data_IF_209616467331
#
_entry.id   IF_209616467331
#
_cell.length_a   1.000
_cell.length_b   1.000
_cell.length_c   1.000
_cell.angle_alpha   90.00
_cell.angle_beta   90.00
_cell.angle_gamma   90.00
#
_symmetry.space_group_name_H-M   'P 1'
#
loop_
_entity.id
_entity.type
_entity.pdbx_description
1 polymer ?
#
# COMPACT_ATOMS: atom_id res chain seq x y z
N UNK A 1 -11.12 51.82 -3.89
CA UNK A 1 -10.04 51.60 -4.76
C UNK A 1 -9.75 50.02 -4.16
N UNK A 2 -10.24 49.30 -4.98
CA UNK A 2 -10.19 47.53 -4.68
C UNK A 2 -8.90 47.78 -4.32
N UNK A 3 -8.30 46.63 -3.15
CA UNK A 3 -7.22 46.20 -2.80
C UNK A 3 -6.64 44.57 -3.80
N UNK A 4 -5.56 44.73 -4.70
CA UNK A 4 -5.29 43.83 -5.08
C UNK A 4 -5.15 42.15 -4.92
N UNK A 5 -6.14 41.38 -5.34
CA UNK A 5 -6.32 40.10 -4.73
C UNK A 5 -5.25 39.33 -4.63
N UNK A 6 -5.17 38.34 -3.63
CA UNK A 6 -3.87 37.25 -4.05
C UNK A 6 -4.61 36.14 -4.99
N UNK A 7 -3.30 35.92 -5.86
CA UNK A 7 -3.05 34.75 -6.29
C UNK A 7 -3.87 33.67 -6.16
N UNK A 8 -3.42 32.78 -4.94
CA UNK A 8 -4.16 31.99 -4.51
C UNK A 8 -5.64 32.57 -4.19
N UNK A 9 -5.99 33.41 -3.98
CA UNK A 9 -7.39 33.42 -3.23
C UNK A 9 -8.69 34.18 -4.76
N UNK A 10 -7.95 33.65 -6.02
CA UNK A 10 -8.77 34.07 -7.22
C UNK A 10 -8.15 32.73 -8.35
N UNK A 11 -7.06 32.10 -8.41
CA UNK A 11 -6.86 31.34 -9.23
C UNK A 11 -7.68 29.71 -8.81
N UNK A 12 -8.12 28.84 -10.14
CA UNK A 12 -8.30 27.72 -9.45
C UNK A 12 -9.97 27.65 -8.21
N UNK A 13 -10.60 28.50 -7.98
CA UNK A 13 -11.64 28.56 -7.42
C UNK A 13 -12.45 27.43 -7.64
N UNK A 14 -12.58 26.80 -8.62
CA UNK A 14 -13.78 25.44 -9.05
C UNK A 14 -12.84 24.35 -9.42
N UNK A 15 -11.34 24.23 -9.40
CA UNK A 15 -10.88 23.35 -9.51
C UNK A 15 -10.83 22.29 -8.13
N UNK A 16 -10.61 20.98 -8.23
CA UNK A 16 -10.28 19.79 -7.42
C UNK A 16 -8.66 20.28 -6.63
N UNK A 17 -8.66 20.46 -5.41
CA UNK A 17 -7.14 20.70 -5.28
C UNK A 17 -6.56 19.18 -5.59
N UNK A 18 -4.98 19.86 -5.67
CA UNK A 18 -3.96 18.42 -5.35
C UNK A 18 -4.06 17.70 -4.35
N UNK A 19 -3.91 16.43 -4.43
CA UNK A 19 -3.69 15.49 -3.08
C UNK A 19 -2.72 15.91 -2.75
N UNK A 20 -2.53 16.93 -1.64
CA UNK A 20 -0.97 16.25 -0.87
C UNK A 20 -0.27 15.07 -0.62
N UNK A 21 0.55 14.44 -0.80
CA UNK A 21 0.95 13.05 -0.82
C UNK A 21 2.13 13.27 -0.29
N UNK A 22 2.83 12.31 0.27
CA UNK A 22 3.93 12.07 0.80
C UNK A 22 4.73 12.32 -0.07
N UNK A 23 6.44 12.87 -0.02
CA UNK A 23 7.40 12.81 -1.32
C UNK A 23 7.56 11.27 -1.41
N UNK A 24 7.89 10.49 -0.26
CA UNK A 24 8.02 9.52 -0.53
C UNK A 24 7.50 7.90 -0.10
N UNK A 25 7.16 7.19 -0.45
CA UNK A 25 6.23 5.99 -0.18
C UNK A 25 7.61 5.11 -0.03
N UNK A 26 7.41 4.06 0.98
CA UNK A 26 8.26 2.97 1.46
C UNK A 26 7.46 1.66 1.00
N UNK A 27 8.14 0.76 0.71
CA UNK A 27 7.39 -1.13 0.29
C UNK A 27 7.74 -1.87 1.45
N UNK A 28 7.48 -2.50 1.99
CA UNK A 28 7.67 -3.64 2.98
C UNK A 28 6.82 -4.73 2.66
N UNK A 29 7.49 -6.15 2.83
CA UNK A 29 6.91 -7.41 1.94
C UNK A 29 6.76 -8.11 3.20
N UNK A 30 7.33 -7.92 4.52
CA UNK A 30 7.36 -8.99 5.28
C UNK A 30 6.40 -8.64 7.01
N UNK A 31 6.40 -8.48 7.68
CA UNK A 31 5.58 -8.29 8.58
C UNK A 31 6.36 -7.57 9.59
N UNK A 32 7.52 -8.08 9.62
CA UNK A 32 8.50 -8.04 10.22
C UNK A 32 8.87 -6.31 9.91
N UNK A 33 9.29 -6.02 8.46
CA UNK A 33 9.20 -4.55 8.01
C UNK A 33 8.47 -3.82 8.21
N UNK A 34 6.81 -4.15 7.44
CA UNK A 34 6.08 -3.53 7.97
C UNK A 34 5.63 -3.18 8.87
N UNK A 35 5.90 -3.84 10.16
CA UNK A 35 5.95 -3.40 11.56
C UNK A 35 7.01 -2.53 12.05
N UNK A 36 8.16 -2.53 11.44
CA UNK A 36 9.39 -1.35 11.57
C UNK A 36 8.85 -0.41 10.84
N UNK A 37 8.42 -0.16 9.79
CA UNK A 37 7.92 0.85 8.87
C UNK A 37 6.98 1.84 9.24
N UNK A 38 6.27 0.92 10.17
CA UNK A 38 4.98 1.66 10.76
C UNK A 38 5.65 2.42 11.61
N UNK A 39 5.97 1.61 12.67
CA UNK A 39 6.45 2.40 13.70
C UNK A 39 7.51 3.77 13.61
N UNK A 40 8.95 3.32 12.61
CA UNK A 40 9.46 4.69 12.25
C UNK A 40 8.68 5.43 11.46
N UNK A 41 7.48 5.56 10.92
CA UNK A 41 6.38 6.20 10.08
C UNK A 41 5.57 7.18 11.73
N UNK A 42 5.34 6.52 12.76
CA UNK A 42 5.21 7.52 13.84
C UNK A 42 6.48 8.13 14.49
N UNK A 43 7.65 8.01 14.19
CA UNK A 43 8.46 9.00 14.75
C UNK A 43 8.91 9.89 13.65
N UNK A 44 8.98 9.71 12.79
CA UNK A 44 9.17 10.73 12.07
C UNK A 44 8.59 11.22 11.31
N UNK A 45 7.86 12.44 11.83
CA UNK A 45 6.64 13.65 11.34
C UNK A 45 6.92 15.17 11.69
N UNK A 46 6.28 15.22 10.69
CA UNK A 46 6.36 17.26 10.19
C UNK A 46 5.43 18.04 10.60
N UNK A 47 5.27 18.59 11.04
CA UNK A 47 3.64 18.87 11.38
C UNK A 47 2.31 18.15 11.80
N UNK A 48 2.63 17.44 13.03
CA UNK A 48 1.73 16.25 12.73
C UNK A 48 1.70 15.00 12.05
N UNK A 49 2.24 15.57 10.57
CA UNK A 49 1.79 14.71 9.69
C UNK A 49 3.41 13.36 9.15
N UNK A 50 2.95 12.10 8.66
CA UNK A 50 4.13 11.68 8.22
C UNK A 50 4.96 12.06 7.22
N UNK A 51 6.38 12.09 7.00
CA UNK A 51 7.06 12.28 6.13
C UNK A 51 7.11 11.49 5.18
N UNK A 52 6.71 9.88 4.88
CA UNK A 52 6.58 8.95 4.05
C UNK A 52 5.52 8.14 4.39
N UNK A 53 4.92 7.59 2.99
CA UNK A 53 4.17 6.54 2.92
C UNK A 53 4.61 5.18 3.09
N UNK A 54 3.89 3.96 3.63
CA UNK A 54 4.03 2.95 3.85
C UNK A 54 3.52 2.18 2.95
N UNK A 55 3.78 1.11 2.12
CA UNK A 55 2.99 0.35 1.39
C UNK A 55 3.01 -1.11 1.56
N UNK A 56 2.28 -1.92 2.17
CA UNK A 56 2.54 -3.22 2.22
C UNK A 56 2.47 -4.04 1.28
N UNK A 57 3.41 -4.98 0.48
CA UNK A 57 3.74 -5.23 -0.80
C UNK A 57 3.42 -6.75 -0.62
N UNK A 58 2.30 -7.13 -1.55
CA UNK A 58 1.70 -8.58 -1.68
C UNK A 58 2.29 -9.11 -3.16
N UNK A 59 3.24 -8.51 -3.87
CA UNK A 59 3.78 -8.88 -4.85
C UNK A 59 4.77 -9.97 -5.01
N UNK A 60 5.68 -9.11 -4.13
CA UNK A 60 7.46 -9.71 -4.31
C UNK A 60 7.49 -10.39 -2.55
N UNK A 61 6.75 -10.09 -2.04
CA UNK A 61 6.61 -10.14 -0.26
C UNK A 61 6.30 -11.46 0.14
N UNK A 62 5.12 -12.32 -0.49
CA UNK A 62 4.51 -13.35 -0.75
C UNK A 62 5.73 -14.79 -1.25
N UNK A 63 5.64 -15.92 -0.69
CA UNK A 63 6.12 -17.05 -1.40
C UNK A 63 4.87 -17.13 -2.17
N UNK A 64 5.41 -17.66 -2.82
CA UNK A 64 4.46 -18.36 -4.10
C UNK A 64 3.50 -19.10 -4.18
N UNK A 65 2.40 -18.75 -3.97
CA UNK A 65 0.80 -19.95 -3.29
C UNK A 65 0.44 -19.77 -1.99
N UNK A 66 0.75 -18.52 -1.48
CA UNK A 66 0.60 -17.60 -0.14
C UNK A 66 0.10 -16.71 -0.20
N UNK A 67 -0.29 -16.00 -1.39
CA UNK A 67 -0.84 -14.70 -1.55
C UNK A 67 -2.22 -13.99 -0.83
N UNK A 68 -3.12 -15.45 -0.59
CA UNK A 68 -4.27 -14.83 0.85
C UNK A 68 -3.42 -14.68 2.04
N UNK A 69 -2.68 -15.50 2.31
CA UNK A 69 -2.15 -15.61 3.55
C UNK A 69 -1.67 -14.33 3.96
N UNK A 70 -0.96 -13.73 2.71
CA UNK A 70 -0.07 -12.59 2.62
C UNK A 70 -0.89 -11.36 3.64
N UNK A 71 -1.93 -11.13 2.32
CA UNK A 71 -2.89 -10.11 2.47
C UNK A 71 -3.50 -10.00 3.39
N UNK A 72 -3.92 -11.34 4.09
CA UNK A 72 -4.72 -11.41 5.83
C UNK A 72 -4.22 -10.98 6.40
N UNK A 73 -2.60 -11.16 6.58
CA UNK A 73 -2.16 -10.72 7.45
C UNK A 73 -1.73 -9.09 7.81
N UNK A 74 -1.36 -8.75 6.09
CA UNK A 74 -1.24 -7.61 5.88
C UNK A 74 -2.53 -6.64 6.67
N UNK A 75 -3.64 -7.05 6.34
CA UNK A 75 -5.13 -6.57 6.79
C UNK A 75 -5.19 -6.48 7.87
N UNK A 76 -4.48 -7.97 8.71
CA UNK A 76 -4.53 -7.73 9.97
C UNK A 76 -3.47 -6.46 11.11
N UNK A 77 -2.54 -6.57 10.02
CA UNK A 77 -1.68 -5.32 10.79
C UNK A 77 -2.20 -4.11 10.55
N UNK A 78 -2.76 -3.81 9.30
CA UNK A 78 -3.73 -2.32 9.52
C UNK A 78 -4.93 -1.80 10.28
N UNK A 79 -5.63 -3.12 10.40
CA UNK A 79 -6.95 -2.87 11.31
C UNK A 79 -6.23 -3.08 12.60
N UNK A 80 -5.26 -3.55 13.60
CA UNK A 80 -4.50 -3.59 15.07
C UNK A 80 -4.82 -1.94 15.16
N UNK A 81 -5.52 -1.99 16.22
CA UNK A 81 -5.63 -0.72 17.09
C UNK A 81 -3.97 -0.20 17.66
N UNK A 82 -2.89 -1.30 18.02
CA UNK A 82 -1.96 -1.24 18.82
C UNK A 82 -0.94 -0.11 17.30
N UNK A 83 -1.54 -0.57 15.70
CA UNK A 83 -0.34 -0.20 15.43
C UNK A 83 -0.69 1.35 14.74
N UNK A 84 0.47 2.30 15.15
CA UNK A 84 0.26 3.53 15.29
C UNK A 84 0.27 4.56 13.93
N UNK A 85 -0.08 3.52 12.69
CA UNK A 85 -0.61 4.65 11.87
C UNK A 85 -1.98 4.65 11.35
N UNK A 86 -2.48 5.03 12.66
CA UNK A 86 -4.35 5.89 12.32
C UNK A 86 -3.77 7.30 12.07
N UNK A 87 -3.44 7.96 11.46
CA UNK A 87 -3.23 9.19 11.12
C UNK A 87 -4.35 9.10 9.79
N UNK A 88 -5.63 10.03 9.87
CA UNK A 88 -6.25 10.51 8.19
C UNK A 88 -5.93 10.59 7.33
N UNK A 89 -4.90 11.24 7.41
CA UNK A 89 -3.85 12.11 6.41
C UNK A 89 -2.62 10.79 5.72
N UNK A 90 -2.54 9.67 6.09
CA UNK A 90 -1.57 8.52 5.48
C UNK A 90 -2.56 7.89 4.88
N UNK A 91 -2.24 7.35 4.00
CA UNK A 91 -3.07 6.53 3.17
C UNK A 91 -1.83 5.03 3.14
N UNK A 92 -2.15 4.75 4.27
CA UNK A 92 -1.15 2.91 4.13
C UNK A 92 -2.30 2.40 2.53
N UNK A 93 -1.17 1.99 1.56
CA UNK A 93 -1.76 1.21 0.66
C UNK A 93 -1.43 0.33 0.62
N UNK A 94 -2.19 -0.97 0.16
CA UNK A 94 -1.82 -2.54 -0.27
C UNK A 94 -1.48 -2.42 -1.67
N UNK A 95 -0.20 -3.16 -2.13
CA UNK A 95 0.08 -3.32 -3.62
C UNK A 95 -0.81 -4.75 -4.42
N UNK A 96 -1.85 -5.00 -4.15
CA UNK A 96 -2.69 -6.12 -5.20
C UNK A 96 -1.14 -7.10 -5.85
N UNK A 97 -1.34 -8.49 -5.59
CA UNK A 97 -0.32 -9.27 -6.02
C UNK A 97 -0.71 -8.72 -8.11
N UNK A 98 0.20 -9.38 -9.08
CA UNK A 98 -0.23 -9.71 -9.75
C UNK A 98 -0.75 -10.80 -10.56
N UNK A 99 -1.70 -10.91 -10.96
CA UNK A 99 -2.59 -12.41 -11.42
C UNK A 99 -1.75 -13.01 -11.65
N UNK A 100 -1.09 -14.11 -11.24
CA UNK A 100 -0.20 -15.24 -11.44
C UNK A 100 -0.65 -15.85 -12.74
N UNK A 101 -0.25 -15.97 -14.23
CA UNK A 101 -1.03 -16.85 -15.16
C UNK A 101 -1.29 -17.76 -14.83
N UNK A 102 -1.80 -19.03 -14.60
CA UNK A 102 -1.58 -20.18 -14.46
C UNK A 102 -0.76 -21.08 -15.58
N UNK A 103 0.50 -22.01 -14.71
CA UNK A 103 0.68 -22.69 -16.50
C UNK A 103 -0.20 -23.88 -17.03
N UNK A 104 -0.37 -23.74 -18.22
CA UNK A 104 -1.07 -24.72 -18.98
C UNK A 104 -1.05 -26.15 -17.70
N UNK A 105 -2.42 -26.65 -17.27
CA UNK A 105 -1.75 -28.12 -16.68
C UNK A 105 -1.43 -28.81 -17.60
N UNK A 106 -0.50 -29.96 -17.98
CA UNK A 106 -0.11 -30.37 -18.89
C UNK A 106 -1.23 -31.65 -18.96
N UNK A 107 -1.56 -31.79 -19.67
CA UNK A 107 -2.84 -32.60 -20.25
C UNK A 107 -1.85 -34.14 -20.96
N UNK A 108 -0.90 -34.99 -20.36
CA UNK A 108 -0.91 -35.92 -20.38
C UNK A 108 -1.41 -37.13 -19.20
N UNK A 109 -2.59 -37.49 -19.84
CA UNK A 109 -2.74 -39.14 -18.70
C UNK A 109 -2.05 -39.93 -19.44
N UNK A 110 -1.91 -41.29 -18.31
CA UNK A 110 -0.96 -42.24 -18.96
C UNK A 110 -2.39 -42.93 -19.94
N UNK A 111 -1.87 -43.68 -21.36
CA UNK A 111 -2.98 -44.22 -21.54
C UNK A 111 -2.35 -45.76 -20.77
N UNK A 112 -3.55 -46.17 -20.17
CA UNK A 112 -3.09 -47.68 -19.79
C UNK A 112 -3.55 -48.88 -21.07
N UNK A 113 -2.24 -49.74 -21.15
CA UNK A 113 -2.62 -50.49 -22.64
C UNK A 113 -2.85 -51.88 -21.40
N UNK A 114 -4.16 -52.32 -21.35
CA UNK A 114 -4.38 -53.78 -20.69
C UNK A 114 -4.93 -54.45 -22.19
N UNK A 115 -4.48 -55.07 -22.90
CA UNK A 115 -4.61 -56.14 -23.93
C UNK A 115 -3.45 -56.79 -24.42
#
# INVERSE_FOLDING_TARGET
MSLPLHPAAVLYRGAKCFPALAACEHYAGSERNIRKALHLQSELRVDERPIFDVTADCEDGAAAGREAEQAAMIADLLLDPATPCRDPHSRGRTRTPRPQTAPPQALHAPASRDA
#
